data_IF_926649808718
#
_entry.id   IF_926649808718
#
_cell.length_a   1.000
_cell.length_b   1.000
_cell.length_c   1.000
_cell.angle_alpha   90.00
_cell.angle_beta   90.00
_cell.angle_gamma   90.00
#
_symmetry.space_group_name_H-M   'P 1'
#
loop_
_entity.id
_entity.type
_entity.pdbx_description
1 polymer ?
#
# COMPACT_ATOMS: atom_id res chain seq x y z
N UNK A 1 18.04 5.47 -5.17
CA UNK A 1 16.55 5.39 -4.82
C UNK A 1 15.83 5.02 -6.27
N UNK A 2 14.93 3.81 -5.78
CA UNK A 2 13.84 3.07 -6.47
C UNK A 2 12.60 3.15 -5.95
N UNK A 3 11.63 3.50 -6.80
CA UNK A 3 10.41 3.14 -6.00
C UNK A 3 9.29 2.18 -6.97
N UNK A 4 9.01 1.31 -6.94
CA UNK A 4 8.25 0.40 -7.49
C UNK A 4 6.66 0.68 -7.53
N UNK A 5 6.08 0.40 -8.42
CA UNK A 5 4.59 0.47 -8.44
C UNK A 5 4.52 -0.89 -8.03
N UNK A 6 3.70 -1.46 -7.18
CA UNK A 6 3.14 -2.22 -7.02
C UNK A 6 1.59 -2.97 -7.07
N UNK A 7 0.93 -2.16 -6.71
CA UNK A 7 -0.70 -2.24 -6.71
C UNK A 7 -1.20 -2.49 -5.96
N UNK A 8 -1.64 -4.05 -5.55
CA UNK A 8 -2.08 -4.08 -4.57
C UNK A 8 -1.52 -5.70 -3.34
N UNK A 9 -0.74 -5.48 -2.33
CA UNK A 9 -0.08 -6.40 -1.61
C UNK A 9 -0.21 -6.56 -0.53
N UNK A 10 0.25 -7.40 0.36
CA UNK A 10 0.28 -7.49 1.76
C UNK A 10 1.88 -6.46 2.64
N UNK A 11 1.28 -6.46 3.71
CA UNK A 11 2.63 -5.90 4.52
C UNK A 11 3.67 -6.85 4.23
N UNK A 12 3.68 -8.40 4.53
CA UNK A 12 5.00 -8.87 4.06
C UNK A 12 5.18 -8.79 2.38
N UNK A 13 4.48 -8.76 1.91
CA UNK A 13 5.02 -8.24 0.29
C UNK A 13 5.98 -6.99 0.25
N UNK A 14 5.26 -6.07 1.09
CA UNK A 14 5.95 -4.63 0.96
C UNK A 14 7.17 -4.30 1.82
N UNK A 15 7.13 -5.60 2.75
CA UNK A 15 8.91 -5.53 3.59
C UNK A 15 9.76 -6.31 2.64
N UNK A 16 9.40 -7.38 2.40
CA UNK A 16 10.28 -8.02 1.32
C UNK A 16 10.82 -7.10 0.40
N UNK A 17 10.02 -6.23 -0.27
CA UNK A 17 10.55 -5.30 -1.65
C UNK A 17 11.39 -3.83 -0.94
N UNK A 18 10.98 -4.24 0.18
CA UNK A 18 11.23 -2.53 1.01
C UNK A 18 12.67 -2.84 1.72
N UNK A 19 12.58 -3.89 2.35
CA UNK A 19 13.63 -4.22 3.67
C UNK A 19 15.04 -3.71 2.67
N UNK A 20 16.26 -2.91 3.34
CA UNK A 20 17.30 -2.46 3.03
C UNK A 20 18.15 -4.13 3.11
N UNK A 21 18.09 -5.31 3.63
CA UNK A 21 18.69 -6.39 3.53
C UNK A 21 18.53 -7.37 2.29
N UNK A 22 17.04 -6.91 1.75
CA UNK A 22 16.62 -7.84 0.70
C UNK A 22 17.66 -7.25 -0.94
N UNK A 23 17.79 -5.55 -1.23
CA UNK A 23 18.55 -5.08 -1.91
C UNK A 23 17.65 -4.71 -3.06
N UNK A 24 16.31 -5.04 -3.01
CA UNK A 24 15.27 -4.65 -4.20
C UNK A 24 14.74 -3.33 -4.22
N UNK A 25 13.85 -3.20 -3.25
CA UNK A 25 13.47 -1.48 -3.74
C UNK A 25 13.26 -0.49 -2.60
N UNK A 26 13.90 0.73 -2.80
CA UNK A 26 13.90 1.99 -1.53
C UNK A 26 11.97 1.97 -0.97
N UNK A 27 11.19 1.55 -1.98
CA UNK A 27 10.14 2.55 -1.38
C UNK A 27 9.16 1.79 -2.70
N UNK A 28 7.66 1.53 -2.05
CA UNK A 28 6.67 0.96 -3.05
C UNK A 28 5.73 2.36 -3.07
N UNK A 29 4.66 2.15 -3.88
CA UNK A 29 3.52 2.37 -4.42
C UNK A 29 2.42 1.76 -3.94
N UNK A 30 1.62 1.75 -2.84
CA UNK A 30 0.34 0.44 -2.47
C UNK A 30 -0.90 1.75 -2.74
N UNK A 31 -1.73 1.14 -3.89
CA UNK A 31 -2.93 1.76 -4.55
C UNK A 31 -4.13 1.67 -3.59
N UNK A 32 -4.21 0.89 -2.14
CA UNK A 32 -5.19 0.57 -1.57
C UNK A 32 -6.37 1.76 -0.93
N UNK A 33 -5.29 2.79 -0.90
CA UNK A 33 -5.85 4.24 -0.68
C UNK A 33 -6.71 5.30 -2.03
N UNK A 34 -5.82 4.58 -2.93
CA UNK A 34 -6.45 5.45 -4.48
C UNK A 34 -7.69 4.24 -4.76
N UNK A 35 -7.91 3.43 -4.61
CA UNK A 35 -9.13 2.85 -5.05
C UNK A 35 -9.93 2.37 -4.20
N UNK A 36 -9.82 3.91 -2.92
CA UNK A 36 -10.85 3.56 -1.85
C UNK A 36 -12.41 4.61 -3.08
N UNK A 37 -13.15 3.57 -2.74
CA UNK A 37 -14.47 4.16 -3.87
C UNK A 37 -15.04 3.70 -4.61
N UNK A 38 -13.69 2.77 -5.24
CA UNK A 38 -13.83 2.42 -6.49
C UNK A 38 -14.24 0.49 -6.49
N UNK A 39 -15.03 0.22 -7.13
CA UNK A 39 -15.74 -1.20 -7.11
C UNK A 39 -14.78 -2.31 -7.49
N UNK A 40 -14.60 -3.45 -6.64
CA UNK A 40 -13.65 -4.43 -7.03
C UNK A 40 -13.46 -5.15 -8.47
N UNK A 41 -14.74 -5.16 -8.73
CA UNK A 41 -15.05 -5.27 -9.88
C UNK A 41 -15.08 -4.69 -11.02
N UNK A 42 -14.78 -3.68 -11.34
CA UNK A 42 -15.00 -2.36 -12.21
C UNK A 42 -14.29 -0.85 -11.51
N UNK A 43 -12.96 -0.96 -11.53
CA UNK A 43 -12.30 0.61 -11.36
C UNK A 43 -13.37 1.69 -11.77
N UNK A 44 -14.25 1.47 -13.06
CA UNK A 44 -14.65 3.33 -13.37
C UNK A 44 -16.16 2.97 -12.65
N UNK A 45 -16.83 1.84 -11.84
CA UNK A 45 -17.86 2.17 -10.83
C UNK A 45 -17.70 2.48 -9.18
N UNK A 46 -18.74 3.48 -9.41
CA UNK A 46 -18.50 4.29 -7.66
C UNK A 46 -19.20 3.22 -6.61
N UNK A 47 -18.60 3.53 -5.86
CA UNK A 47 -18.98 2.73 -4.30
C UNK A 47 -18.73 3.88 -3.21
N UNK A 48 -19.72 4.01 -2.21
CA UNK A 48 -19.81 4.56 -1.21
C UNK A 48 -18.48 4.25 -0.30
N UNK A 49 -17.99 5.09 0.11
CA UNK A 49 -16.86 4.69 1.25
C UNK A 49 -16.84 5.74 2.32
N UNK A 50 -15.88 5.72 3.49
CA UNK A 50 -16.39 6.97 5.00
C UNK A 50 -14.67 7.44 4.55
N UNK A 51 -14.73 8.41 5.42
CA UNK A 51 -13.36 8.86 5.90
C UNK A 51 -12.29 8.06 6.69
N UNK A 52 -13.23 7.08 7.61
CA UNK A 52 -12.16 5.92 8.03
C UNK A 52 -11.61 5.28 7.05
N UNK A 53 -12.35 4.22 6.30
CA UNK A 53 -11.91 3.54 5.06
C UNK A 53 -10.68 4.44 4.45
N UNK A 54 -10.97 5.20 3.76
CA UNK A 54 -9.70 6.20 3.50
C UNK A 54 -8.25 6.31 4.69
N UNK A 55 -8.40 6.54 5.94
CA UNK A 55 -7.39 6.74 6.91
C UNK A 55 -6.88 5.18 6.76
N UNK A 56 -7.94 4.13 6.91
CA UNK A 56 -7.04 2.66 7.34
C UNK A 56 -6.52 2.36 5.49
N UNK A 57 -7.14 2.79 4.49
CA UNK A 57 -6.01 2.70 3.29
C UNK A 57 -4.73 3.01 3.04
N UNK A 58 -4.70 4.56 4.10
CA UNK A 58 -3.31 5.02 4.01
C UNK A 58 -2.46 4.60 4.63
N UNK A 59 -2.78 4.10 6.26
CA UNK A 59 -2.04 3.66 7.18
C UNK A 59 -1.43 2.43 6.55
N UNK A 60 -1.95 1.97 5.89
CA UNK A 60 -1.46 0.37 4.78
C UNK A 60 -0.13 0.70 4.36
N UNK A 61 -0.06 2.23 3.52
CA UNK A 61 0.92 2.86 2.86
C UNK A 61 2.55 2.43 3.81
N UNK A 62 2.42 2.73 5.20
CA UNK A 62 3.43 2.83 6.19
C UNK A 62 3.28 1.88 6.90
N UNK A 63 2.27 1.62 7.83
CA UNK A 63 2.51 0.65 9.25
C UNK A 63 3.29 -0.45 9.72
N UNK A 64 3.49 -0.81 7.53
CA UNK A 64 4.10 -2.15 7.35
C UNK A 64 5.80 -1.71 8.24
N UNK A 65 6.51 -1.16 8.29
CA UNK A 65 7.52 -0.27 8.65
C UNK A 65 7.89 -0.08 10.17
N UNK A 66 6.45 0.09 10.45
CA UNK A 66 6.35 0.03 12.29
C UNK A 66 7.40 -1.01 13.34
N UNK A 67 8.42 -0.69 13.85
CA UNK A 67 9.57 -1.36 14.48
C UNK A 67 10.28 -2.55 13.87
N UNK A 68 10.26 -1.96 12.80
CA UNK A 68 11.59 -2.77 11.77
C UNK A 68 12.62 -1.81 11.86
N UNK A 69 13.33 -0.78 12.45
CA UNK A 69 14.17 0.03 12.95
C UNK A 69 15.01 -0.47 14.21
N UNK A 70 15.36 -1.65 14.21
CA UNK A 70 16.38 -2.23 15.10
C UNK A 70 17.87 -2.44 14.67
#
# INVERSE_FOLDING_TARGET
MTVGEVGVGGEDDFKVYTSAKEEELNMVFNFKHISVGESPELKYELIPFTSKDFKLALAESFLFIEGTDC
#
